data_IF_966334795676
#
_entry.id   IF_966334795676
#
_cell.length_a   1.000
_cell.length_b   1.000
_cell.length_c   1.000
_cell.angle_alpha   90.00
_cell.angle_beta   90.00
_cell.angle_gamma   90.00
#
_symmetry.space_group_name_H-M   'P 1'
#
loop_
_entity.id
_entity.type
_entity.pdbx_description
1 polymer ?
#
# COMPACT_ATOMS: atom_id res chain seq x y z
N UNK A 1 -5.62 -21.77 11.78
CA UNK A 1 -4.30 -21.62 11.36
C UNK A 1 -3.68 -20.11 12.12
N UNK A 2 -3.24 -20.15 13.51
CA UNK A 2 -2.76 -19.46 14.23
C UNK A 2 -1.69 -18.60 13.07
N UNK A 3 -1.61 -17.42 12.89
CA UNK A 3 -0.88 -16.34 12.22
C UNK A 3 0.35 -15.80 13.28
N UNK A 4 1.85 -15.89 13.23
CA UNK A 4 2.36 -15.44 14.33
C UNK A 4 2.44 -13.76 14.40
N UNK A 5 2.69 -13.39 15.50
CA UNK A 5 2.66 -11.28 15.31
C UNK A 5 3.39 -11.12 14.37
N UNK A 6 4.24 -11.48 13.83
CA UNK A 6 5.03 -11.43 12.92
C UNK A 6 4.44 -11.08 11.44
N UNK A 7 4.16 -12.57 11.25
CA UNK A 7 3.21 -12.34 10.10
C UNK A 7 1.77 -11.39 10.05
N UNK A 8 1.30 -10.98 11.39
CA UNK A 8 -0.07 -9.92 11.02
C UNK A 8 0.53 -9.10 11.21
N UNK A 9 1.60 -8.39 11.54
CA UNK A 9 2.12 -7.21 11.47
C UNK A 9 2.28 -6.86 9.89
N UNK A 10 3.05 -7.65 9.24
CA UNK A 10 3.00 -7.98 7.79
C UNK A 10 2.48 -7.53 7.12
N UNK A 11 1.11 -8.05 7.49
CA UNK A 11 0.19 -8.14 6.89
C UNK A 11 -0.59 -6.85 6.38
N UNK A 12 -0.55 -6.37 8.59
CA UNK A 12 -0.88 -5.12 8.50
C UNK A 12 -0.66 -3.87 7.50
N UNK A 13 0.82 -3.94 7.33
CA UNK A 13 1.72 -3.08 6.98
C UNK A 13 1.56 -3.17 5.51
N UNK A 14 1.45 -4.24 5.22
CA UNK A 14 1.45 -4.60 3.38
C UNK A 14 -0.36 -4.08 3.47
N UNK A 15 -0.95 -3.90 3.93
CA UNK A 15 -2.43 -3.51 3.85
C UNK A 15 -2.49 -1.82 3.86
N UNK A 16 -1.69 -1.62 4.70
CA UNK A 16 -1.72 0.28 4.78
C UNK A 16 -1.24 0.56 3.42
N UNK A 17 0.28 -0.20 2.78
CA UNK A 17 1.32 0.28 1.78
C UNK A 17 0.15 0.12 0.60
N UNK A 18 -0.58 -1.15 0.44
CA UNK A 18 -1.15 -1.44 -0.99
C UNK A 18 -2.45 -0.37 -0.86
N UNK A 19 -3.80 0.09 0.33
CA UNK A 19 -4.63 1.09 0.09
C UNK A 19 -4.26 2.58 0.29
N UNK A 20 -2.60 2.62 0.48
CA UNK A 20 -2.21 4.09 0.26
C UNK A 20 -2.13 4.01 -1.16
N UNK A 21 -2.00 3.30 -1.81
CA UNK A 21 -0.82 3.15 -3.37
C UNK A 21 -2.44 3.13 -4.11
N UNK A 22 -3.30 2.60 -3.50
CA UNK A 22 -4.68 2.63 -4.80
C UNK A 22 -5.45 3.75 -4.29
N UNK A 23 -5.03 4.06 -3.11
CA UNK A 23 -5.62 6.15 -2.87
C UNK A 23 -4.91 6.78 -4.20
N UNK A 24 -3.54 6.43 -3.82
CA UNK A 24 -2.97 7.96 -4.81
C UNK A 24 -3.18 7.14 -6.66
N UNK A 25 -3.34 6.20 -7.00
CA UNK A 25 -3.53 5.97 -8.04
C UNK A 25 -5.34 6.36 -8.18
N UNK A 26 -6.09 6.05 -7.25
CA UNK A 26 -7.37 6.60 -7.22
C UNK A 26 -7.50 8.03 -7.92
N UNK A 27 -6.95 8.60 -6.50
CA UNK A 27 -7.19 10.45 -7.19
C UNK A 27 -6.52 10.41 -7.80
N UNK A 28 -5.53 10.29 -8.83
CA UNK A 28 -5.13 10.54 -10.15
C UNK A 28 -6.02 10.33 -11.53
N UNK A 29 -6.31 9.02 -10.93
CA UNK A 29 -7.88 8.89 -11.87
C UNK A 29 -8.94 9.87 -11.83
N UNK A 30 -8.99 9.98 -10.84
CA UNK A 30 -9.64 11.24 -10.54
C UNK A 30 -9.57 12.75 -10.88
N UNK A 31 -8.10 12.92 -10.86
CA UNK A 31 -8.15 14.24 -11.07
C UNK A 31 -8.07 14.48 -12.57
N UNK A 32 -8.41 13.23 -13.60
CA UNK A 32 -8.50 13.27 -14.89
C UNK A 32 -9.55 13.60 -15.16
N UNK A 33 -10.70 13.27 -15.00
CA UNK A 33 -12.27 13.39 -14.69
C UNK A 33 -13.01 15.31 -14.97
N UNK A 34 -13.96 15.27 -15.46
CA UNK A 34 -14.28 16.29 -15.84
C UNK A 34 -15.48 16.59 -13.96
N UNK A 35 -15.78 17.91 -13.94
CA UNK A 35 -16.10 17.73 -12.44
C UNK A 35 -17.72 17.08 -12.56
N UNK A 36 -18.27 17.40 -13.69
CA UNK A 36 -19.74 16.67 -13.54
C UNK A 36 -19.63 14.74 -13.12
N UNK A 37 -18.16 14.07 -13.61
CA UNK A 37 -17.81 12.81 -13.24
C UNK A 37 -17.28 12.70 -11.73
N UNK A 38 -16.57 14.17 -11.19
CA UNK A 38 -16.55 13.61 -9.66
C UNK A 38 -16.74 14.16 -8.70
N UNK A 39 -18.57 14.95 -8.98
CA UNK A 39 -19.28 14.96 -7.85
C UNK A 39 -19.76 13.61 -7.25
N UNK A 40 -20.42 12.75 -8.56
CA UNK A 40 -21.06 11.58 -7.98
C UNK A 40 -19.73 10.66 -7.19
N UNK A 41 -18.88 10.94 -7.14
CA UNK A 41 -17.24 10.15 -6.91
C UNK A 41 -16.79 10.58 -5.35
N UNK A 42 -17.41 11.57 -4.57
CA UNK A 42 -16.85 12.06 -3.51
C UNK A 42 -17.30 11.23 -2.11
N UNK A 43 -17.98 10.32 -1.76
CA UNK A 43 -18.23 9.55 -1.26
C UNK A 43 -17.76 8.09 -1.38
N UNK A 44 -17.61 8.28 -2.48
CA UNK A 44 -16.64 6.66 -2.66
C UNK A 44 -14.95 6.88 -2.25
N UNK A 45 -14.97 5.65 -1.11
CA UNK A 45 -13.32 5.75 -0.53
C UNK A 45 -12.52 5.90 -1.80
N UNK A 46 -11.35 6.79 -1.38
CA UNK A 46 -10.29 6.73 -2.47
C UNK A 46 -9.48 5.84 -2.71
N UNK A 47 -9.20 4.62 -2.11
CA UNK A 47 -8.43 3.69 -2.66
C UNK A 47 -9.36 2.27 -3.58
N UNK A 48 -11.01 2.58 -3.24
CA UNK A 48 -11.59 2.28 -4.29
C UNK A 48 -12.23 2.48 -5.64
N UNK A 49 -11.82 4.46 -6.05
CA UNK A 49 -11.90 5.04 -6.89
C UNK A 49 -11.29 4.24 -8.27
N UNK A 50 -10.57 3.13 -8.69
CA UNK A 50 -10.50 2.51 -9.91
C UNK A 50 -11.48 1.68 -9.79
N UNK A 51 -12.37 1.07 -9.23
CA UNK A 51 -13.45 -0.07 -8.91
C UNK A 51 -14.88 0.68 -10.56
N UNK A 52 -14.90 2.11 -9.99
CA UNK A 52 -15.70 2.88 -10.57
C UNK A 52 -15.21 3.96 -11.73
N UNK A 53 -14.03 3.75 -11.66
CA UNK A 53 -13.06 4.94 -12.71
C UNK A 53 -12.31 3.89 -13.22
N UNK A 54 -12.49 2.72 -14.66
CA UNK A 54 -11.25 2.09 -15.58
C UNK A 54 -10.36 2.92 -15.56
N UNK A 55 -9.16 2.17 -15.57
CA UNK A 55 -7.81 2.50 -15.92
C UNK A 55 -7.92 3.41 -17.27
N UNK A 56 -8.36 1.93 -18.27
CA UNK A 56 -8.19 2.18 -19.73
C UNK A 56 -7.18 2.14 -20.11
N UNK A 57 -7.03 2.73 -20.81
CA UNK A 57 -5.01 3.18 -21.59
C UNK A 57 -4.25 3.82 -20.73
N UNK A 58 -4.57 3.98 -19.47
CA UNK A 58 -3.53 5.16 -18.85
C UNK A 58 -2.55 4.46 -18.26
N UNK A 59 -1.31 4.77 -18.39
CA UNK A 59 -0.15 4.21 -18.34
C UNK A 59 -0.10 4.70 -15.99
N UNK A 60 -0.23 2.60 -16.21
CA UNK A 60 -0.15 2.36 -14.68
C UNK A 60 1.14 3.14 -13.95
N UNK A 61 2.05 2.88 -14.62
CA UNK A 61 3.24 3.63 -14.20
C UNK A 61 3.26 5.03 -13.54
N UNK A 62 2.77 5.79 -14.70
CA UNK A 62 2.09 6.90 -14.03
C UNK A 62 1.33 7.20 -12.82
N UNK A 63 0.01 6.18 -13.17
CA UNK A 63 -0.65 6.13 -11.93
C UNK A 63 -0.24 5.58 -10.41
N UNK A 64 0.92 4.91 -10.56
CA UNK A 64 1.88 4.59 -9.21
C UNK A 64 2.98 5.31 -9.14
N UNK A 65 3.29 6.63 -9.98
CA UNK A 65 4.65 7.28 -9.61
C UNK A 65 4.88 7.70 -8.06
N UNK A 66 6.07 7.68 -7.37
CA UNK A 66 5.47 8.13 -6.08
C UNK A 66 4.89 7.43 -4.99
N UNK A 67 3.65 6.26 -5.00
CA UNK A 67 2.93 5.72 -4.59
C UNK A 67 3.50 5.24 -3.37
N UNK A 68 4.87 4.82 -3.47
CA UNK A 68 5.50 3.58 -2.35
C UNK A 68 6.52 4.40 -1.57
N UNK A 69 6.39 5.77 -1.41
CA UNK A 69 7.54 6.98 -1.25
C UNK A 69 7.59 6.50 0.47
N UNK A 70 6.39 6.81 0.65
CA UNK A 70 6.13 6.77 1.94
C UNK A 70 6.28 5.00 2.87
N UNK A 71 6.24 4.50 1.81
CA UNK A 71 6.46 2.76 2.67
C UNK A 71 8.35 2.56 2.72
N UNK A 72 8.97 3.09 1.81
CA UNK A 72 10.41 3.02 1.58
C UNK A 72 11.00 3.92 2.62
N UNK A 73 10.39 5.43 2.69
CA UNK A 73 10.57 6.03 4.24
C UNK A 73 10.26 5.42 5.13
N UNK A 74 9.46 4.34 5.69
CA UNK A 74 9.14 3.25 6.95
C UNK A 74 10.49 2.36 6.92
N UNK A 75 10.57 1.84 5.49
CA UNK A 75 11.97 0.90 6.00
C UNK A 75 11.30 -0.32 5.43
N UNK A 76 9.86 -0.38 4.80
CA UNK A 76 9.74 -1.45 4.30
C UNK A 76 10.09 -2.39 3.17
N UNK A 77 10.99 -3.97 3.38
CA UNK A 77 11.91 -4.09 1.96
C UNK A 77 11.43 -3.61 0.98
N UNK A 78 12.68 -3.75 -0.14
CA UNK A 78 12.19 -3.88 -1.45
C UNK A 78 11.15 -4.77 -2.10
N UNK A 79 11.89 -6.09 -1.70
CA UNK A 79 11.43 -7.21 -2.08
C UNK A 79 9.14 -7.36 -1.81
N UNK A 80 9.15 -6.83 -0.85
CA UNK A 80 7.87 -6.61 -0.12
C UNK A 80 7.12 -5.40 -0.89
N UNK A 81 7.73 -4.68 -1.41
CA UNK A 81 7.40 -3.24 -2.58
C UNK A 81 6.72 -4.05 -3.44
N UNK A 82 7.91 -4.18 -4.15
CA UNK A 82 8.14 -5.05 -5.71
C UNK A 82 6.64 -6.20 -5.41
N UNK A 83 6.56 -6.92 -4.57
CA UNK A 83 5.07 -8.03 -4.90
C UNK A 83 3.73 -7.52 -4.33
N UNK A 84 3.95 -6.14 -3.32
CA UNK A 84 2.71 -4.97 -3.24
C UNK A 84 2.43 -4.23 -4.83
N UNK A 85 3.29 -3.85 -5.32
CA UNK A 85 3.16 -3.28 -6.19
C UNK A 85 2.67 -4.10 -7.29
N UNK A 86 3.15 -4.94 -7.45
CA UNK A 86 2.80 -6.26 -8.88
C UNK A 86 1.55 -6.72 -8.53
N UNK A 87 0.96 -6.38 -7.23
CA UNK A 87 -0.60 -6.76 -6.62
C UNK A 87 -1.82 -5.62 -6.70
N UNK A 88 -1.20 -4.49 -6.68
CA UNK A 88 -1.80 -3.22 -6.80
C UNK A 88 -1.78 -3.27 -8.11
N UNK A 89 -0.98 -2.94 -9.21
CA UNK A 89 -0.63 -3.03 -10.57
C UNK A 89 -2.13 -4.39 -11.41
N UNK A 90 -2.27 -5.24 -10.54
CA UNK A 90 -3.49 -6.32 -11.07
C UNK A 90 -4.53 -6.09 -10.69
N UNK A 91 -4.80 -5.13 -9.27
CA UNK A 91 -6.22 -4.84 -8.79
C UNK A 91 -6.47 -3.57 -9.97
N UNK A 92 -5.77 -2.83 -10.11
CA UNK A 92 -5.91 -1.67 -11.32
C UNK A 92 -6.17 -1.91 -12.45
N UNK A 93 -5.18 -2.63 -13.31
CA UNK A 93 -6.06 -3.54 -14.58
C UNK A 93 -6.84 -4.06 -14.77
N UNK A 94 -7.80 -4.97 -13.81
CA UNK A 94 -8.58 -5.62 -13.60
C UNK A 94 -9.66 -4.76 -13.05
N UNK A 95 -9.73 -3.90 -12.82
CA UNK A 95 -10.99 -2.78 -12.00
C UNK A 95 -11.40 -3.35 -10.71
N UNK A 96 -10.73 -4.42 -10.01
CA UNK A 96 -10.95 -4.82 -8.98
C UNK A 96 -10.65 -4.11 -7.54
N UNK A 97 -12.03 -3.99 -6.98
CA UNK A 97 -11.39 -3.59 -5.01
C UNK A 97 -10.47 -4.43 -4.41
N UNK A 98 -9.94 -4.08 -3.76
CA UNK A 98 -9.17 -4.47 -2.31
C UNK A 98 -9.82 -5.69 -1.43
N UNK A 99 -9.33 -7.01 -1.24
CA UNK A 99 -10.03 -7.87 -0.19
C UNK A 99 -8.81 -8.58 0.08
N UNK A 100 -8.90 -8.33 1.25
CA UNK A 100 -7.74 -9.02 2.72
C UNK A 100 -7.25 -10.24 2.46
N UNK A 101 -8.11 -11.14 1.78
CA UNK A 101 -7.80 -12.62 1.70
C UNK A 101 -6.71 -12.24 0.07
N UNK A 102 -6.70 -11.78 -0.51
CA UNK A 102 -5.89 -11.67 -1.40
C UNK A 102 -4.31 -11.48 -1.24
N UNK A 103 -4.97 -10.25 -0.74
CA UNK A 103 -3.22 -9.66 0.17
C UNK A 103 -2.80 -10.69 1.02
N UNK A 104 -3.47 -11.53 1.88
CA UNK A 104 -2.57 -12.24 2.71
C UNK A 104 -2.02 -13.59 1.85
N UNK A 105 -2.76 -13.54 0.62
CA UNK A 105 -2.02 -14.63 -0.20
C UNK A 105 -0.81 -14.15 -0.88
N UNK A 106 -0.78 -12.94 -1.04
CA UNK A 106 0.00 -12.15 -1.39
C UNK A 106 1.25 -12.10 -0.64
N UNK A 107 1.00 -11.74 0.39
CA UNK A 107 1.81 -11.76 1.48
C UNK A 107 2.59 -13.01 2.16
N UNK A 108 2.15 -14.32 2.32
CA UNK A 108 2.21 -15.54 2.51
C UNK A 108 3.53 -16.28 1.67
N UNK A 109 3.42 -15.45 0.68
CA UNK A 109 4.29 -15.47 -0.90
C UNK A 109 5.95 -14.95 -0.18
N UNK A 110 6.02 -13.83 0.30
CA UNK A 110 7.47 -13.71 1.09
C UNK A 110 7.75 -14.81 1.87
N UNK A 111 8.92 -14.41 1.97
CA UNK A 111 9.75 -14.55 2.68
C UNK A 111 10.31 -13.99 4.16
N UNK A 112 9.06 -14.21 4.91
CA UNK A 112 9.29 -12.76 5.95
C UNK A 112 10.24 -13.29 6.91
N UNK A 113 10.36 -14.37 7.64
CA UNK A 113 11.46 -14.71 8.24
C UNK A 113 13.02 -14.47 7.72
N UNK A 114 13.20 -14.11 6.42
CA UNK A 114 14.97 -13.71 5.95
C UNK A 114 14.80 -12.31 5.77
N UNK A 115 13.31 -11.70 6.14
CA UNK A 115 13.63 -9.96 5.32
C UNK A 115 13.49 -9.30 7.37
N UNK A 116 14.60 -8.31 6.98
CA UNK A 116 14.58 -7.31 8.10
C UNK A 116 13.25 -6.73 8.09
N UNK A 117 12.71 -6.52 9.02
CA UNK A 117 11.22 -5.73 9.18
C UNK A 117 11.65 -4.74 10.05
N UNK A 118 11.24 -2.96 9.61
CA UNK A 118 11.41 -2.41 10.44
C UNK A 118 10.93 -2.45 12.21
N UNK A 119 9.84 -3.30 12.35
CA UNK A 119 9.22 -3.70 13.78
C UNK A 119 10.17 -4.13 14.27
N UNK A 120 11.26 -5.32 13.81
CA UNK A 120 12.22 -6.26 14.33
C UNK A 120 13.31 -5.74 15.35
N UNK A 121 12.95 -4.19 15.26
CA UNK A 121 14.07 -3.46 16.32
C UNK A 121 13.60 -3.54 17.50
N UNK A 122 14.40 -3.97 18.92
CA UNK A 122 14.17 -4.08 19.76
C UNK A 122 13.64 -2.39 20.17
N UNK A 123 12.38 -1.67 20.65
CA UNK A 123 12.12 -0.52 21.06
C UNK A 123 13.54 -0.01 21.42
N UNK A 124 14.02 0.89 20.70
CA UNK A 124 15.51 1.36 21.05
C UNK A 124 15.29 2.29 22.14
N UNK A 125 15.71 2.29 23.63
CA UNK A 125 16.31 2.64 25.04
C UNK A 125 16.11 4.34 24.10
N UNK A 126 15.46 5.26 24.66
CA UNK A 126 15.64 6.51 24.51
C UNK A 126 16.42 6.93 25.55
N UNK A 127 18.04 6.99 25.41
CA UNK A 127 18.42 7.59 26.11
C UNK A 127 17.97 8.89 26.11
N UNK A 128 17.57 9.07 27.34
CA UNK A 128 17.40 10.34 27.66
C UNK A 128 18.21 11.39 27.69
N UNK A 129 18.64 12.33 26.91
CA UNK A 129 20.00 13.48 26.75
C UNK A 129 19.64 14.37 27.94
N UNK A 130 20.24 13.77 29.39
CA UNK A 130 20.13 14.61 30.08
C UNK A 130 21.22 15.82 29.65
N UNK A 131 20.16 17.42 29.80
CA UNK A 131 20.75 18.34 29.55
C UNK A 131 21.71 18.36 30.56
N UNK A 132 23.44 19.24 29.98
CA UNK A 132 24.71 19.41 30.90
C UNK A 132 24.53 21.00 31.18
N UNK A 133 24.74 21.08 32.76
CA UNK A 133 24.91 21.68 33.44
C UNK A 133 25.97 23.00 32.43
#
# INVERSE_FOLDING_TARGET
>A
MNQSPRETVAAAMAEMAVLRALQVAGRRLLARRSRAVRGPLQTVPPWELHVHLPVGDTDLALLLRDAWVISEAIGLPAVMIEELDQHVRILLAAGLGYRRDDLLRTVSRLPLEQLVLPWDAPAGTVEAHAPGE
#
